data_IF_106885728312
#
_entry.id   IF_106885728312
#
_cell.length_a   1.000
_cell.length_b   1.000
_cell.length_c   1.000
_cell.angle_alpha   90.00
_cell.angle_beta   90.00
_cell.angle_gamma   90.00
#
_symmetry.space_group_name_H-M   'P 1'
#
loop_
_entity.id
_entity.type
_entity.pdbx_description
1 polymer ?
#
# COMPACT_ATOMS: atom_id res chain seq x y z
N UNK A 1 -3.19 -1.23 15.29
CA UNK A 1 -1.76 -1.98 14.53
C UNK A 1 -2.27 -3.15 14.12
N UNK A 2 -1.88 -3.89 13.03
CA UNK A 2 -2.44 -4.81 12.48
C UNK A 2 -1.53 -6.32 12.58
N UNK A 3 -0.32 -6.27 12.73
CA UNK A 3 1.28 -7.18 12.46
C UNK A 3 1.78 -6.83 13.85
N UNK A 4 1.28 -5.73 14.75
CA UNK A 4 2.37 -6.10 15.68
C UNK A 4 3.80 -5.30 15.27
N UNK A 5 4.90 -5.11 16.01
CA UNK A 5 5.93 -4.47 15.71
C UNK A 5 6.95 -5.64 14.70
N UNK A 6 7.52 -5.23 13.68
CA UNK A 6 8.77 -5.93 12.66
C UNK A 6 9.63 -6.44 13.61
N UNK A 7 10.78 -7.91 13.81
CA UNK A 7 11.54 -8.46 13.85
C UNK A 7 13.01 -7.32 13.25
N UNK A 8 12.77 -7.03 11.79
CA UNK A 8 13.51 -6.85 10.92
C UNK A 8 12.83 -5.54 9.98
N UNK A 9 14.27 -5.15 9.32
CA UNK A 9 13.70 -4.26 8.30
C UNK A 9 15.10 -4.63 7.07
N UNK A 10 14.88 -4.81 5.74
CA UNK A 10 15.78 -4.92 4.78
C UNK A 10 14.85 -3.92 3.81
N UNK A 11 15.78 -2.33 3.64
CA UNK A 11 15.43 -1.57 2.76
C UNK A 11 16.44 -0.73 1.67
N UNK A 12 15.95 -0.42 0.50
CA UNK A 12 16.93 0.45 0.34
C UNK A 12 16.21 1.99 -0.50
N UNK A 13 16.56 2.84 -0.18
CA UNK A 13 16.23 4.10 -0.63
C UNK A 13 16.89 4.84 -1.55
N UNK A 14 16.34 5.80 -2.53
CA UNK A 14 17.40 6.40 -3.37
C UNK A 14 16.51 7.87 -3.53
N UNK A 15 17.31 8.91 -3.92
CA UNK A 15 16.56 10.14 -4.29
C UNK A 15 16.28 10.10 -6.13
N UNK A 16 15.61 10.58 -6.46
CA UNK A 16 15.37 11.04 -7.97
C UNK A 16 16.35 11.84 -8.52
N UNK A 17 17.36 11.39 -9.73
CA UNK A 17 18.29 12.03 -10.69
C UNK A 17 17.81 13.59 -10.83
N UNK A 18 16.71 13.76 -10.68
CA UNK A 18 15.95 14.65 -11.60
C UNK A 18 15.84 15.71 -10.54
N UNK A 19 15.81 15.95 -9.35
CA UNK A 19 16.01 16.71 -8.17
C UNK A 19 16.82 16.50 -7.09
N UNK A 20 16.51 17.38 -5.73
CA UNK A 20 18.19 17.11 -5.21
C UNK A 20 17.19 16.53 -3.89
N UNK A 21 15.64 16.46 -3.50
CA UNK A 21 15.09 15.68 -2.81
C UNK A 21 15.93 14.39 -2.56
N UNK A 22 16.49 13.97 -1.40
CA UNK A 22 17.45 12.76 -1.23
C UNK A 22 16.46 11.39 -0.69
N UNK A 23 15.81 11.70 -0.45
CA UNK A 23 14.76 10.13 -0.59
C UNK A 23 13.40 10.36 -0.64
N UNK A 24 13.05 10.08 -2.52
CA UNK A 24 11.75 9.95 -2.86
C UNK A 24 11.23 8.45 -3.17
N UNK A 25 12.55 7.41 -3.58
CA UNK A 25 11.75 6.12 -3.79
C UNK A 25 12.71 5.12 -2.60
N UNK A 26 11.62 4.40 -2.26
CA UNK A 26 11.76 3.86 -0.98
C UNK A 26 11.20 2.01 -1.52
N UNK A 27 11.87 0.89 -1.65
CA UNK A 27 11.39 -0.18 -1.67
C UNK A 27 12.11 -1.17 -0.40
N UNK A 28 11.37 -0.98 0.85
CA UNK A 28 11.00 -2.13 2.26
C UNK A 28 10.85 -3.12 2.54
N UNK A 29 11.29 -4.27 3.44
CA UNK A 29 10.84 -5.36 3.36
C UNK A 29 10.83 -5.25 5.02
N UNK A 30 9.56 -5.43 5.73
CA UNK A 30 9.29 -5.69 7.07
C UNK A 30 9.06 -7.31 7.13
N UNK A 31 10.07 -7.61 8.39
CA UNK A 31 9.94 -8.90 8.87
C UNK A 31 9.39 -9.14 9.98
N UNK A 32 8.44 -10.11 9.87
CA UNK A 32 7.72 -10.66 11.01
C UNK A 32 7.91 -11.88 11.33
N UNK A 33 8.83 -12.55 11.26
CA UNK A 33 8.93 -13.97 10.91
C UNK A 33 9.08 -14.61 9.83
N UNK A 34 8.64 -16.10 9.89
CA UNK A 34 9.04 -16.52 8.77
C UNK A 34 7.21 -17.38 8.26
N UNK A 35 6.49 -16.86 8.60
CA UNK A 35 4.67 -16.58 7.55
C UNK A 35 4.30 -15.33 7.32
N UNK A 36 4.99 -14.33 7.80
CA UNK A 36 4.33 -12.97 7.50
C UNK A 36 5.31 -11.98 7.80
N UNK A 37 5.20 -11.19 6.38
CA UNK A 37 5.72 -9.99 5.47
C UNK A 37 5.16 -8.77 5.25
N UNK A 38 6.07 -7.50 5.27
CA UNK A 38 4.84 -6.53 4.66
C UNK A 38 5.92 -6.26 3.14
N UNK A 39 5.74 -5.49 2.26
CA UNK A 39 6.38 -5.06 0.94
C UNK A 39 6.14 -3.36 0.85
N UNK A 40 6.74 -2.83 0.78
CA UNK A 40 6.70 -1.27 0.80
C UNK A 40 7.10 -1.09 -0.34
N UNK A 41 6.58 -0.28 -1.67
CA UNK A 41 7.05 0.11 -2.54
C UNK A 41 6.67 1.86 -2.67
N UNK A 42 7.22 2.50 -2.35
CA UNK A 42 7.14 3.99 -2.36
C UNK A 42 8.07 4.44 -3.70
N UNK A 43 7.32 5.68 -4.20
CA UNK A 43 7.52 6.16 -5.43
C UNK A 43 7.20 7.73 -5.26
N UNK A 44 7.23 8.66 -4.90
CA UNK A 44 7.11 10.08 -5.05
C UNK A 44 7.23 10.51 -6.61
N UNK A 45 7.99 9.83 -7.94
CA UNK A 45 8.44 10.43 -8.92
C UNK A 45 8.12 10.03 -9.96
N UNK A 46 6.41 9.77 -9.91
CA UNK A 46 5.76 8.79 -10.85
C UNK A 46 4.42 9.71 -11.47
N UNK A 47 5.21 10.86 -12.46
CA UNK A 47 5.14 11.84 -12.73
C UNK A 47 4.35 11.76 -13.91
N UNK A 48 3.56 10.74 -14.52
CA UNK A 48 2.67 10.43 -16.03
C UNK A 48 1.82 10.68 -15.70
N UNK A 49 1.27 11.38 -15.13
CA UNK A 49 0.01 11.80 -15.16
C UNK A 49 -0.78 10.48 -14.25
N UNK A 50 -2.18 10.72 -14.14
CA UNK A 50 -3.39 9.93 -12.96
C UNK A 50 -3.47 8.37 -13.16
N UNK A 51 -3.68 8.49 -14.37
CA UNK A 51 -3.61 6.75 -15.08
C UNK A 51 -2.09 6.11 -14.14
N UNK A 52 -2.52 4.74 -13.51
CA UNK A 52 -1.18 4.15 -12.93
C UNK A 52 -0.88 4.57 -11.37
N UNK A 53 -1.00 5.79 -11.21
CA UNK A 53 -0.79 6.11 -9.49
C UNK A 53 -1.54 5.23 -8.82
N UNK A 54 -0.80 4.80 -7.70
CA UNK A 54 -1.45 4.16 -6.38
C UNK A 54 -1.04 4.22 -5.31
N UNK A 55 -2.44 4.27 -4.27
CA UNK A 55 -2.16 4.79 -3.19
C UNK A 55 -2.82 3.49 -2.11
N UNK A 56 -1.98 2.35 -2.03
CA UNK A 56 -3.21 1.09 -1.65
C UNK A 56 -2.21 0.30 -0.47
N UNK A 57 -3.46 -0.45 -0.21
CA UNK A 57 -2.82 -2.08 0.75
C UNK A 57 -3.75 -2.95 0.22
N UNK A 58 -2.40 -4.23 0.00
CA UNK A 58 -3.01 -5.40 -0.14
C UNK A 58 -2.89 -6.23 1.41
N UNK A 59 -3.94 -7.01 1.34
CA UNK A 59 -3.38 -7.76 2.55
C UNK A 59 -3.62 -9.49 1.77
N UNK A 60 -3.20 -10.47 2.05
CA UNK A 60 -3.27 -11.30 1.86
C UNK A 60 -3.44 -12.85 2.92
N UNK A 61 -4.18 -12.99 4.00
CA UNK A 61 -4.17 -14.51 4.25
C UNK A 61 -4.27 -15.74 3.86
N UNK A 62 -4.69 -16.73 4.64
CA UNK A 62 -5.26 -18.01 4.05
C UNK A 62 -6.32 -18.37 4.09
N UNK A 63 -7.35 -17.74 4.30
CA UNK A 63 -8.64 -17.51 4.61
C UNK A 63 -9.38 -16.21 4.01
N UNK A 64 -8.36 -15.23 3.26
CA UNK A 64 -9.26 -14.25 2.65
C UNK A 64 -8.17 -13.28 2.37
N UNK A 65 -8.31 -11.88 1.82
CA UNK A 65 -7.84 -10.73 1.19
C UNK A 65 -8.53 -9.88 1.58
N UNK A 66 -7.78 -9.03 1.37
CA UNK A 66 -8.59 -7.45 1.90
C UNK A 66 -7.58 -6.18 0.59
N UNK A 67 -8.53 -5.58 -0.06
CA UNK A 67 -7.64 -4.31 -0.77
C UNK A 67 -7.92 -3.18 -0.36
N UNK A 68 -7.74 -2.17 -0.23
CA UNK A 68 -7.27 -0.89 -0.08
C UNK A 68 -7.22 0.05 -0.94
N UNK A 69 -8.13 0.99 -1.25
CA UNK A 69 -7.30 2.33 -1.94
C UNK A 69 -7.28 3.50 -1.05
N UNK A 70 -6.60 4.17 -0.79
CA UNK A 70 -6.84 5.87 -0.25
C UNK A 70 -6.51 6.54 -1.11
N UNK A 71 -7.98 7.01 -1.32
CA UNK A 71 -8.19 8.37 -2.54
C UNK A 71 -7.70 9.25 -2.19
N UNK A 72 -8.01 10.09 -0.89
CA UNK A 72 -7.40 11.39 -0.50
C UNK A 72 -5.64 11.23 -0.49
N UNK A 73 -4.85 10.68 0.14
CA UNK A 73 -3.72 10.33 -0.63
C UNK A 73 -2.97 10.03 -1.14
N UNK A 74 -3.85 9.45 -2.68
CA UNK A 74 -3.81 9.21 -3.91
C UNK A 74 -3.83 10.71 -4.91
N UNK A 75 -4.88 11.40 -4.06
CA UNK A 75 -5.11 12.87 -4.87
C UNK A 75 -4.98 14.21 -4.01
N UNK A 76 -3.74 13.93 -3.25
CA UNK A 76 -3.78 15.27 -2.43
C UNK A 76 -3.61 16.17 -2.89
N UNK A 77 -4.52 17.27 -2.07
CA UNK A 77 -5.56 17.73 -1.63
C UNK A 77 -6.63 17.47 -1.99
N UNK A 78 -6.60 16.91 -3.31
CA UNK A 78 -8.25 17.01 -4.08
C UNK A 78 -8.74 15.50 -3.03
N UNK A 79 -8.63 14.64 -3.34
CA UNK A 79 -9.15 13.43 -3.00
C UNK A 79 -9.85 12.28 -3.93
N UNK A 80 -9.84 11.72 -4.03
CA UNK A 80 -10.91 10.58 -4.61
C UNK A 80 -11.74 9.61 -3.42
N UNK A 81 -12.61 9.00 -3.85
CA UNK A 81 -13.30 7.99 -2.75
C UNK A 81 -12.07 7.17 -2.66
N UNK A 82 -12.28 6.42 -1.20
CA UNK A 82 -11.69 5.40 -0.32
C UNK A 82 -12.29 4.24 -0.70
N UNK A 83 -11.67 3.12 -0.99
CA UNK A 83 -12.12 1.90 -1.92
C UNK A 83 -11.71 0.78 -0.11
N UNK A 84 -12.66 0.02 0.14
CA UNK A 84 -11.86 -1.09 0.74
C UNK A 84 -12.97 -2.25 0.03
N UNK A 85 -12.25 -3.13 -0.31
CA UNK A 85 -12.79 -4.89 -0.70
C UNK A 85 -12.41 -5.63 0.09
N UNK A 86 -13.43 -6.74 0.38
CA UNK A 86 -12.68 -8.29 1.12
C UNK A 86 -13.05 -9.44 0.10
N UNK A 87 -12.04 -9.76 0.14
CA UNK A 87 -12.62 -11.74 -0.16
C UNK A 87 -12.89 -12.39 0.82
N UNK A 88 -13.82 -12.98 1.20
CA UNK A 88 -13.67 -13.62 2.61
C UNK A 88 -13.74 -15.04 2.01
N UNK A 89 -13.68 -15.96 3.10
CA UNK A 89 -13.07 -17.96 2.76
C UNK A 89 -14.38 -18.26 1.88
N UNK A 90 -14.35 -18.96 1.60
CA UNK A 90 -15.59 -19.23 0.29
C UNK A 90 -16.21 -18.30 -0.27
N UNK A 91 -16.23 -17.02 -0.07
CA UNK A 91 -16.60 -16.18 -1.48
C UNK A 91 -16.19 -16.69 -2.98
N UNK A 92 -16.67 -16.08 -3.74
CA UNK A 92 -16.48 -15.92 -5.19
C UNK A 92 -15.89 -15.13 -5.95
N UNK A 93 -16.01 -13.68 -5.30
CA UNK A 93 -15.64 -12.46 -5.60
C UNK A 93 -15.60 -11.55 -4.45
N UNK A 94 -14.76 -11.04 -5.15
CA UNK A 94 -14.92 -9.13 -4.09
C UNK A 94 -15.94 -8.66 -3.40
N UNK A 95 -15.93 -8.09 -2.27
CA UNK A 95 -17.04 -7.42 -1.89
C UNK A 95 -16.70 -6.32 -1.34
N UNK A 96 -17.02 -5.29 -1.93
CA UNK A 96 -17.29 -3.87 -1.11
C UNK A 96 -18.25 -3.42 -0.13
N UNK A 97 -16.93 -2.83 0.94
CA UNK A 97 -17.32 -2.65 2.46
C UNK A 97 -17.80 -1.26 2.28
N UNK A 98 -18.75 -0.54 2.85
CA UNK A 98 -19.38 0.86 2.80
C UNK A 98 -18.43 1.56 4.15
N UNK A 99 -18.11 2.46 3.42
CA UNK A 99 -16.70 3.35 4.27
C UNK A 99 -17.49 4.40 5.01
N UNK A 100 -17.56 4.50 6.34
CA UNK A 100 -18.27 5.78 6.87
C UNK A 100 -16.83 6.54 7.61
N UNK A 101 -16.75 8.04 7.50
CA UNK A 101 -15.94 8.89 7.56
C UNK A 101 -16.16 9.99 7.62
#
# INVERSE_FOLDING_TARGET
QLLGDPKGVHAKTLGHPNHKVAQTRTSAILDYGDTVRCALSINHDHKFGRRHQACEFRISGTEGAAYLKLGLNLDYPKGEPDILEIYPKGGSDWISVPLAG
#
